data_IF_963766285623
#
_entry.id   IF_963766285623
#
_cell.length_a   1.000
_cell.length_b   1.000
_cell.length_c   1.000
_cell.angle_alpha   90.00
_cell.angle_beta   90.00
_cell.angle_gamma   90.00
#
_symmetry.space_group_name_H-M   'P 1'
#
loop_
_entity.id
_entity.type
_entity.pdbx_description
1 polymer ?
#
# COMPACT_ATOMS: atom_id res chain seq x y z
N UNK A 1 61.82 -30.51 -13.46
CA UNK A 1 62.15 -30.99 -12.16
C UNK A 1 62.26 -29.32 -11.59
N UNK A 2 61.17 -28.95 -10.26
CA UNK A 2 61.61 -28.70 -9.29
C UNK A 2 59.96 -28.21 -8.22
N UNK A 3 60.07 -29.13 -7.32
CA UNK A 3 59.03 -29.45 -6.77
C UNK A 3 58.91 -28.30 -5.28
N UNK A 4 57.64 -27.52 -5.25
CA UNK A 4 58.14 -26.60 -4.03
C UNK A 4 56.50 -27.12 -2.95
N UNK A 5 57.36 -27.44 -1.88
CA UNK A 5 56.05 -27.41 -0.68
C UNK A 5 54.61 -26.76 -0.44
N UNK A 6 53.70 -27.90 -0.25
CA UNK A 6 52.60 -27.05 0.11
C UNK A 6 52.51 -27.45 2.01
N UNK A 7 51.93 -25.89 2.69
CA UNK A 7 51.31 -26.20 3.71
C UNK A 7 50.35 -26.37 3.93
N UNK A 8 50.09 -27.49 4.95
CA UNK A 8 49.42 -27.82 5.54
C UNK A 8 48.68 -27.21 6.50
N UNK A 9 47.42 -26.53 6.48
CA UNK A 9 46.49 -25.69 7.15
C UNK A 9 45.52 -26.66 7.98
N UNK A 10 45.89 -26.71 9.41
CA UNK A 10 44.68 -27.24 10.30
C UNK A 10 43.33 -27.04 10.20
N UNK A 11 42.74 -27.76 10.21
CA UNK A 11 41.06 -27.20 10.50
C UNK A 11 40.94 -27.16 12.08
N UNK A 12 39.80 -26.36 12.25
CA UNK A 12 39.14 -26.05 13.66
C UNK A 12 37.41 -26.47 13.80
N UNK A 13 37.42 -27.15 14.58
CA UNK A 13 35.85 -27.34 14.64
C UNK A 13 34.97 -25.91 15.90
N UNK A 14 33.22 -25.88 15.42
CA UNK A 14 32.50 -25.96 14.60
C UNK A 14 31.50 -24.82 15.45
N UNK A 15 30.68 -24.40 14.50
CA UNK A 15 29.39 -23.17 15.06
C UNK A 15 28.35 -24.30 15.04
N UNK A 16 27.67 -24.13 15.61
CA UNK A 16 26.32 -24.84 15.59
C UNK A 16 25.01 -24.31 15.18
N UNK A 17 24.31 -24.43 13.98
CA UNK A 17 23.01 -23.72 13.60
C UNK A 17 21.98 -25.07 14.31
N UNK A 18 21.20 -23.44 14.46
CA UNK A 18 19.49 -23.75 13.75
C UNK A 18 18.77 -24.76 14.09
N UNK A 19 17.56 -23.65 14.19
CA UNK A 19 15.97 -24.31 14.36
C UNK A 19 15.50 -24.78 15.47
N UNK A 20 14.22 -24.39 16.04
CA UNK A 20 13.19 -24.09 16.57
C UNK A 20 11.93 -24.58 15.20
N UNK A 21 11.18 -26.11 15.35
CA UNK A 21 10.28 -26.34 14.69
C UNK A 21 9.05 -27.17 15.54
N UNK A 22 8.12 -26.98 15.58
CA UNK A 22 6.82 -27.38 16.25
C UNK A 22 6.59 -28.71 15.99
N UNK A 23 5.36 -29.17 17.23
CA UNK A 23 4.11 -30.21 17.37
C UNK A 23 4.53 -31.84 17.33
N UNK A 24 3.56 -31.93 17.97
CA UNK A 24 3.14 -33.29 18.87
C UNK A 24 3.02 -33.29 20.42
N UNK A 25 2.02 -33.81 20.96
CA UNK A 25 1.35 -35.05 20.54
C UNK A 25 0.91 -35.63 21.48
N UNK A 26 -0.46 -35.86 22.04
CA UNK A 26 -1.03 -37.25 22.69
C UNK A 26 -1.39 -37.45 24.29
N UNK A 27 -2.61 -37.64 24.29
CA UNK A 27 -2.83 -38.71 25.60
C UNK A 27 -2.55 -38.23 27.66
N UNK A 28 -4.05 -37.64 27.81
CA UNK A 28 -4.21 -37.90 28.33
C UNK A 28 -4.45 -39.22 29.43
N UNK A 29 -3.89 -39.11 30.85
CA UNK A 29 -4.12 -39.85 31.64
C UNK A 29 -5.19 -39.76 32.90
N UNK A 30 -5.99 -40.35 32.94
CA UNK A 30 -7.10 -39.95 34.23
C UNK A 30 -6.37 -40.39 35.40
N UNK A 31 -6.40 -39.20 36.29
CA UNK A 31 -6.33 -39.52 37.98
C UNK A 31 -7.44 -38.87 38.63
N UNK A 32 -8.13 -39.88 38.69
CA UNK A 32 -9.13 -40.14 39.98
C UNK A 32 -8.72 -40.00 41.37
N UNK A 33 -9.85 -38.68 41.62
CA UNK A 33 -10.53 -38.67 42.44
C UNK A 33 -10.43 -39.22 43.59
N UNK A 34 -10.13 -38.23 44.95
CA UNK A 34 -10.26 -38.54 46.03
C UNK A 34 -10.27 -37.11 47.20
N UNK A 35 -11.40 -37.36 47.57
CA UNK A 35 -11.87 -36.21 48.44
C UNK A 35 -10.81 -35.84 49.75
N UNK A 36 -10.22 -34.73 50.26
CA UNK A 36 -10.41 -34.34 51.82
C UNK A 36 -10.47 -32.83 51.82
N UNK A 37 -11.78 -32.46 52.50
CA UNK A 37 -12.36 -31.22 52.97
C UNK A 37 -11.41 -30.56 53.94
N UNK A 38 -10.61 -29.42 53.89
CA UNK A 38 -10.38 -28.26 54.63
C UNK A 38 -10.54 -27.03 54.12
N UNK A 39 -11.47 -26.43 53.90
CA UNK A 39 -11.62 -24.58 54.45
C UNK A 39 -10.96 -23.96 54.24
N UNK A 40 -11.07 -23.00 52.91
CA UNK A 40 -11.38 -21.83 53.21
C UNK A 40 -12.64 -21.29 51.92
N UNK A 41 -13.83 -20.82 52.39
CA UNK A 41 -14.60 -20.26 51.46
C UNK A 41 -13.52 -18.96 50.83
N UNK A 42 -13.54 -18.65 49.63
CA UNK A 42 -13.26 -17.39 48.70
C UNK A 42 -14.24 -17.21 47.86
N UNK A 43 -15.35 -16.65 47.99
CA UNK A 43 -16.26 -16.94 47.04
C UNK A 43 -15.70 -15.73 45.73
N UNK A 44 -15.25 -15.48 44.76
CA UNK A 44 -14.70 -14.99 44.08
C UNK A 44 -15.96 -14.22 43.48
N UNK A 45 -16.87 -13.19 44.15
CA UNK A 45 -17.82 -12.78 43.43
C UNK A 45 -17.82 -12.62 41.68
N UNK A 46 -19.19 -13.28 41.21
CA UNK A 46 -19.71 -12.74 39.80
C UNK A 46 -19.71 -11.26 39.68
N UNK A 47 -18.92 -10.68 38.91
CA UNK A 47 -18.94 -9.17 38.41
C UNK A 47 -19.60 -9.30 37.25
N UNK A 48 -20.60 -8.90 37.27
CA UNK A 48 -21.67 -8.91 36.14
C UNK A 48 -20.61 -8.20 34.94
N UNK A 49 -21.30 -9.38 33.90
CA UNK A 49 -20.80 -8.75 32.15
C UNK A 49 -21.75 -7.43 32.15
N UNK A 50 -21.48 -6.37 32.23
CA UNK A 50 -21.81 -4.93 31.60
C UNK A 50 -21.57 -4.70 30.07
N UNK A 51 -22.32 -5.15 29.64
CA UNK A 51 -22.36 -4.73 28.05
C UNK A 51 -22.29 -3.28 27.91
N UNK A 52 -20.76 -2.56 27.85
CA UNK A 52 -20.83 -1.07 26.18
C UNK A 52 -21.56 -1.83 25.20
N UNK A 53 -22.64 -1.41 24.90
CA UNK A 53 -23.04 -0.62 23.36
C UNK A 53 -22.33 0.23 23.35
N UNK A 54 -20.83 0.00 22.66
CA UNK A 54 -20.53 1.32 21.79
C UNK A 54 -21.34 1.62 21.01
N UNK A 55 -21.27 2.50 20.88
CA UNK A 55 -22.11 3.41 19.47
C UNK A 55 -21.29 3.41 18.11
N UNK A 56 -21.74 2.39 17.38
CA UNK A 56 -21.41 2.68 15.59
C UNK A 56 -21.14 3.89 15.48
N UNK A 57 -20.24 5.00 15.53
CA UNK A 57 -19.72 5.88 14.88
C UNK A 57 -19.65 5.43 13.28
N UNK A 58 -20.47 6.50 12.98
CA UNK A 58 -20.62 6.99 11.57
C UNK A 58 -19.11 6.32 10.50
N UNK A 59 -18.79 5.82 9.84
CA UNK A 59 -17.62 5.68 9.20
C UNK A 59 -18.65 6.70 8.13
N UNK A 60 -17.05 7.48 7.91
CA UNK A 60 -17.30 8.87 7.22
C UNK A 60 -18.25 8.11 5.77
N UNK A 61 -18.87 7.69 5.82
CA UNK A 61 -19.24 7.56 4.16
C UNK A 61 -18.79 8.46 2.96
N UNK A 62 -17.91 8.05 2.72
CA UNK A 62 -17.16 8.76 1.34
C UNK A 62 -18.32 9.46 0.53
N UNK A 63 -18.13 10.78 0.70
CA UNK A 63 -19.60 11.21 -0.27
C UNK A 63 -19.50 11.01 -2.01
N UNK A 64 -19.96 9.63 -2.15
CA UNK A 64 -19.81 9.70 -3.73
C UNK A 64 -21.05 11.23 -4.61
N UNK A 65 -19.99 11.15 -5.54
CA UNK A 65 -20.70 12.09 -6.02
C UNK A 65 -22.13 11.55 -7.11
N UNK A 66 -23.35 11.69 -6.95
CA UNK A 66 -24.10 11.43 -7.34
C UNK A 66 -23.71 11.75 -9.31
N UNK A 67 -23.48 10.89 -10.52
CA UNK A 67 -22.67 10.85 -11.22
C UNK A 67 -21.05 10.92 -11.72
N UNK A 68 -21.04 11.29 -12.45
CA UNK A 68 -19.40 10.83 -13.17
C UNK A 68 -18.63 11.53 -12.43
N UNK A 69 -17.68 11.21 -11.69
CA UNK A 69 -16.20 11.95 -10.91
C UNK A 69 -15.27 11.13 -10.48
N UNK A 70 -14.18 11.79 -10.81
CA UNK A 70 -13.01 10.83 -10.92
C UNK A 70 -11.76 11.70 -9.84
N UNK A 71 -10.71 10.94 -9.81
CA UNK A 71 -9.63 11.70 -8.91
C UNK A 71 -8.57 10.98 -9.75
N UNK A 72 -6.85 11.39 -9.57
CA UNK A 72 -5.87 11.18 -9.84
C UNK A 72 -5.35 11.16 -8.10
N UNK A 73 -4.82 9.64 -8.38
CA UNK A 73 -4.08 9.45 -7.29
C UNK A 73 -2.98 9.42 -8.05
N UNK A 74 -1.69 9.78 -7.11
CA UNK A 74 -0.52 9.65 -7.26
C UNK A 74 0.04 9.40 -6.21
N UNK A 75 1.22 8.25 -6.57
CA UNK A 75 2.05 7.05 -5.51
C UNK A 75 3.00 7.80 -5.08
N UNK A 76 3.97 7.10 -4.33
CA UNK A 76 5.27 7.47 -4.08
C UNK A 76 5.96 6.84 -4.91
N UNK A 77 6.56 7.90 -5.34
CA UNK A 77 7.60 7.75 -7.01
C UNK A 77 9.12 7.74 -6.75
N UNK A 78 9.83 7.63 -7.22
CA UNK A 78 11.18 7.65 -7.13
C UNK A 78 11.94 9.09 -7.57
N UNK A 79 12.75 9.32 -7.12
CA UNK A 79 13.64 11.01 -7.38
C UNK A 79 15.09 10.77 -7.02
N UNK A 80 15.39 11.39 -8.30
CA UNK A 80 17.20 11.56 -8.41
C UNK A 80 17.43 12.91 -8.40
N UNK A 81 18.78 13.44 -8.70
CA UNK A 81 19.11 14.10 -9.06
C UNK A 81 19.12 15.11 -10.80
N UNK A 82 18.17 15.82 -10.43
CA UNK A 82 17.69 15.53 -12.04
C UNK A 82 16.67 15.86 -12.87
N UNK A 83 15.41 14.41 -11.87
CA UNK A 83 14.80 13.65 -12.59
C UNK A 83 14.24 12.98 -11.78
N UNK A 84 12.71 12.65 -12.27
CA UNK A 84 11.51 11.80 -11.04
C UNK A 84 11.15 10.99 -11.64
N UNK A 85 10.07 9.99 -11.51
CA UNK A 85 9.53 8.61 -11.82
C UNK A 85 8.53 8.88 -10.90
N UNK A 86 7.01 9.23 -11.23
CA UNK A 86 5.79 9.62 -10.44
C UNK A 86 4.85 8.50 -11.30
N UNK A 87 4.16 7.41 -10.28
CA UNK A 87 3.06 6.54 -10.48
C UNK A 87 1.84 7.14 -9.93
N UNK A 88 0.64 7.16 -11.21
CA UNK A 88 -0.32 7.93 -10.98
C UNK A 88 -1.21 6.68 -11.36
N UNK A 89 -2.55 7.13 -10.67
CA UNK A 89 -4.05 6.05 -11.25
C UNK A 89 -5.05 7.15 -11.30
N UNK A 90 -5.65 6.63 -12.33
CA UNK A 90 -7.16 7.87 -11.98
C UNK A 90 -7.85 6.86 -11.89
N UNK A 91 -9.16 7.39 -10.63
CA UNK A 91 -9.69 6.81 -10.16
C UNK A 91 -11.40 6.64 -10.36
N UNK A 92 -12.42 6.43 -10.62
CA UNK A 92 -13.62 6.49 -10.95
C UNK A 92 -14.20 6.41 -9.63
N UNK A 93 -14.55 7.83 -8.70
CA UNK A 93 -15.19 7.93 -7.44
C UNK A 93 -16.89 8.56 -7.68
N UNK A 94 -17.57 8.19 -8.98
CA UNK A 94 -18.82 8.20 -8.53
C UNK A 94 -19.43 7.19 -9.08
N UNK A 95 -20.71 7.24 -9.14
CA UNK A 95 -21.71 6.26 -9.21
C UNK A 95 -21.96 5.54 -10.38
N UNK A 96 -21.26 6.19 -11.49
CA UNK A 96 -21.64 5.80 -13.00
C UNK A 96 -20.71 5.46 -13.52
N UNK A 97 -20.26 5.03 -14.92
CA UNK A 97 -18.96 4.38 -15.54
C UNK A 97 -18.58 5.67 -16.19
N UNK A 98 -17.27 5.73 -16.37
CA UNK A 98 -16.63 7.09 -16.76
C UNK A 98 -15.93 6.56 -18.32
N UNK A 99 -16.38 7.10 -19.29
CA UNK A 99 -15.92 6.87 -20.94
C UNK A 99 -15.09 7.57 -21.60
N UNK A 100 -14.79 8.69 -20.72
CA UNK A 100 -12.84 9.09 -20.77
C UNK A 100 -12.76 9.72 -19.71
N UNK A 101 -11.30 10.15 -19.61
CA UNK A 101 -10.85 11.07 -18.51
C UNK A 101 -10.14 11.81 -18.82
N UNK A 102 -9.93 13.20 -18.34
CA UNK A 102 -8.91 14.21 -18.27
C UNK A 102 -8.60 14.66 -17.15
N UNK A 103 -7.20 14.86 -16.15
CA UNK A 103 -6.73 15.15 -14.95
C UNK A 103 -6.02 16.44 -15.64
N UNK A 104 -6.38 17.40 -14.93
CA UNK A 104 -4.99 19.15 -15.15
C UNK A 104 -4.68 18.63 -13.30
N UNK A 105 -3.22 19.04 -13.76
CA UNK A 105 -2.40 20.04 -12.49
C UNK A 105 -1.78 20.68 -13.00
N UNK A 106 -1.22 21.25 -11.90
CA UNK A 106 0.20 22.26 -11.60
C UNK A 106 0.75 22.06 -10.89
N UNK A 107 2.45 21.82 -11.23
CA UNK A 107 3.47 21.28 -10.70
C UNK A 107 3.79 23.04 -9.55
N UNK A 108 4.07 22.70 -8.19
CA UNK A 108 4.88 23.39 -7.78
C UNK A 108 6.50 24.04 -8.09
N UNK A 109 7.13 23.36 -8.51
CA UNK A 109 8.23 23.46 -9.03
C UNK A 109 8.39 23.58 -10.45
N UNK A 110 9.78 22.79 -10.42
CA UNK A 110 10.35 23.52 -12.30
C UNK A 110 10.41 22.06 -13.09
N UNK A 111 9.51 21.21 -12.42
CA UNK A 111 9.42 19.96 -13.31
C UNK A 111 8.59 19.88 -14.65
N UNK A 112 9.42 18.99 -15.26
CA UNK A 112 9.47 18.83 -16.60
C UNK A 112 8.91 17.35 -17.62
N UNK A 113 8.25 17.24 -17.63
CA UNK A 113 7.22 15.90 -18.07
C UNK A 113 8.39 15.84 -19.31
N UNK A 114 8.41 14.61 -19.42
CA UNK A 114 8.97 13.95 -20.91
C UNK A 114 8.61 12.59 -21.09
N UNK A 115 7.65 11.82 -20.63
CA UNK A 115 6.35 11.04 -20.99
C UNK A 115 5.64 10.81 -19.66
N UNK A 116 4.65 10.50 -20.46
CA UNK A 116 3.57 10.02 -19.21
C UNK A 116 3.14 8.29 -19.66
N UNK A 117 2.73 7.12 -19.23
CA UNK A 117 2.57 6.21 -20.20
C UNK A 117 1.30 5.79 -20.19
N UNK A 118 0.78 5.48 -20.82
CA UNK A 118 -0.76 4.68 -21.44
C UNK A 118 -1.84 6.08 -20.84
N UNK A 119 -1.52 7.00 -21.29
CA UNK A 119 -2.03 8.98 -21.93
C UNK A 119 -1.53 9.52 -22.77
N UNK A 120 -2.77 10.69 -22.92
CA UNK A 120 -2.59 11.35 -24.11
C UNK A 120 -2.04 12.81 -23.16
N UNK A 121 -1.23 13.54 -23.61
CA UNK A 121 -0.58 14.42 -22.36
C UNK A 121 -0.10 15.60 -22.84
N UNK A 122 -0.05 16.84 -22.17
CA UNK A 122 0.59 18.33 -22.50
C UNK A 122 0.90 19.10 -21.51
N UNK A 123 2.11 19.65 -22.01
CA UNK A 123 2.32 20.47 -20.85
C UNK A 123 2.74 21.77 -21.46
N UNK A 124 2.24 23.23 -20.18
CA UNK A 124 2.53 24.12 -20.64
C UNK A 124 3.03 25.11 -19.43
N UNK A 125 3.67 25.27 -19.58
CA UNK A 125 4.80 25.87 -18.06
C UNK A 125 4.87 24.76 -16.78
N UNK A 126 4.11 25.19 -16.35
CA UNK A 126 3.91 24.34 -14.93
C UNK A 126 2.91 23.67 -15.33
N UNK A 127 1.46 23.85 -15.42
CA UNK A 127 0.04 22.71 -16.07
C UNK A 127 0.48 22.30 -16.51
N UNK A 128 -0.22 20.68 -16.60
CA UNK A 128 -0.06 19.57 -17.10
C UNK A 128 -1.42 19.38 -17.78
N UNK A 129 -1.84 18.73 -18.55
CA UNK A 129 -3.41 17.88 -18.98
C UNK A 129 -2.51 16.96 -19.50
N UNK A 130 -3.38 15.94 -18.69
CA UNK A 130 -3.76 14.33 -19.30
C UNK A 130 -4.92 14.00 -19.57
N UNK A 131 -5.07 12.95 -20.77
CA UNK A 131 -5.95 12.70 -20.85
C UNK A 131 -5.70 10.92 -21.42
N UNK A 132 -6.72 9.97 -21.40
CA UNK A 132 -7.15 8.57 -21.42
C UNK A 132 -6.75 8.50 -23.19
N UNK A 133 -5.81 7.20 -22.92
CA UNK A 133 -5.63 6.74 -24.27
C UNK A 133 -6.84 5.86 -24.88
N UNK A 134 -6.82 5.41 -26.12
CA UNK A 134 -7.76 5.20 -26.46
C UNK A 134 -8.54 3.57 -25.66
N UNK A 135 -7.09 3.08 -24.91
CA UNK A 135 -8.04 1.77 -24.37
C UNK A 135 -8.72 1.57 -23.14
N UNK A 136 -8.09 2.76 -22.50
CA UNK A 136 -7.86 2.94 -20.88
C UNK A 136 -8.77 3.94 -20.33
N UNK A 137 -10.22 4.85 -21.51
CA UNK A 137 -11.26 4.88 -20.88
C UNK A 137 -11.90 5.06 -20.50
N UNK A 138 -12.91 3.63 -20.09
CA UNK A 138 -13.87 3.32 -20.00
C UNK A 138 -13.27 2.61 -17.92
N UNK A 139 -13.94 3.59 -17.33
CA UNK A 139 -13.80 2.77 -15.55
C UNK A 139 -15.16 2.75 -15.09
N UNK A 140 -15.62 1.19 -14.76
CA UNK A 140 -16.82 1.11 -14.11
C UNK A 140 -16.72 1.89 -12.45
N UNK A 141 -17.43 2.43 -12.04
CA UNK A 141 -17.72 2.93 -10.36
C UNK A 141 -16.91 1.98 -9.80
N UNK A 142 -16.00 2.93 -9.06
CA UNK A 142 -14.64 2.58 -7.93
C UNK A 142 -13.46 1.68 -8.67
N UNK A 143 -13.97 1.50 -9.84
CA UNK A 143 -12.78 1.12 -10.92
C UNK A 143 -11.30 2.32 -10.69
N UNK A 144 -10.22 2.35 -11.63
CA UNK A 144 -9.00 2.59 -11.49
C UNK A 144 -8.62 1.99 -12.85
N UNK A 145 -7.90 2.91 -13.32
CA UNK A 145 -6.72 2.68 -14.45
C UNK A 145 -5.33 1.88 -13.69
N UNK A 146 -5.14 1.13 -15.24
CA UNK A 146 -3.40 0.78 -14.62
C UNK A 146 -2.10 2.16 -14.46
N UNK A 147 -1.55 1.73 -13.89
CA UNK A 147 -0.79 2.47 -13.12
C UNK A 147 -0.03 3.47 -14.60
N UNK A 148 -0.24 4.94 -14.85
CA UNK A 148 0.14 5.84 -15.74
C UNK A 148 1.78 6.71 -14.82
N UNK A 149 2.89 6.21 -15.24
CA UNK A 149 4.18 6.43 -15.13
C UNK A 149 4.78 7.52 -15.85
N UNK A 150 4.35 9.19 -15.23
CA UNK A 150 5.16 9.97 -15.48
C UNK A 150 6.72 10.35 -14.78
N UNK A 151 7.36 10.73 -16.20
CA UNK A 151 8.62 10.63 -15.41
C UNK A 151 8.98 12.07 -16.71
N UNK A 152 10.15 12.32 -15.41
CA UNK A 152 10.72 14.01 -16.55
C UNK A 152 11.93 14.14 -15.89
N UNK A 153 12.26 15.60 -15.81
CA UNK A 153 13.82 16.44 -15.46
C UNK A 153 12.71 17.65 -14.52
N UNK A 154 13.56 17.22 -12.92
CA UNK A 154 13.20 18.32 -11.96
C UNK A 154 14.44 18.81 -11.63
N UNK A 155 14.57 19.82 -11.04
CA UNK A 155 16.38 20.99 -10.66
C UNK A 155 15.79 20.58 -8.96
N UNK A 156 14.53 20.49 -8.48
CA UNK A 156 13.74 20.46 -6.74
C UNK A 156 13.23 19.39 -6.62
N UNK A 157 12.61 19.07 -5.24
CA UNK A 157 11.92 18.08 -4.85
C UNK A 157 10.58 18.43 -5.40
N UNK A 158 9.89 16.94 -5.78
CA UNK A 158 8.51 16.99 -6.56
C UNK A 158 7.45 17.56 -4.81
N UNK A 159 7.10 18.45 -4.91
CA UNK A 159 6.12 19.07 -4.36
C UNK A 159 4.52 18.67 -5.00
N UNK A 160 3.72 18.99 -3.48
CA UNK A 160 2.40 18.83 -4.03
C UNK A 160 1.64 19.34 -4.97
N UNK A 161 0.75 18.99 -5.60
CA UNK A 161 0.24 19.01 -7.09
C UNK A 161 -0.98 20.40 -6.73
N UNK A 162 -0.88 21.52 -7.71
CA UNK A 162 -1.71 22.25 -7.43
C UNK A 162 -2.84 22.30 -8.09
N UNK A 163 -4.12 22.94 -7.99
CA UNK A 163 -5.17 22.95 -8.86
C UNK A 163 -5.74 21.39 -9.86
N UNK A 164 -5.64 20.26 -8.48
CA UNK A 164 -5.62 19.21 -9.55
C UNK A 164 -7.40 19.00 -9.72
N UNK A 165 -7.54 18.62 -10.82
CA UNK A 165 -9.02 18.34 -11.27
C UNK A 165 -8.93 17.64 -12.07
N UNK A 166 -10.26 16.52 -11.84
CA UNK A 166 -9.96 15.05 -13.04
C UNK A 166 -11.49 15.53 -13.61
N UNK A 167 -11.76 15.53 -14.68
CA UNK A 167 -13.00 15.40 -15.58
C UNK A 167 -13.34 14.42 -16.45
N UNK A 168 -14.86 13.83 -16.24
CA UNK A 168 -15.27 12.76 -17.02
C UNK A 168 -15.15 13.59 -18.44
N UNK A 169 -14.86 12.56 -19.37
CA UNK A 169 -15.44 12.87 -20.78
C UNK A 169 -16.66 11.94 -21.43
#
# INVERSE_FOLDING_TARGET
MTFIRQSRVRPGPARRDRAGSAAGGDEMTEQRVRSGTRRRLAVWSAAAFTALATAVAGFPGQAHADGPSCSLAVEKGVEWRGGFNIPLRVVNTGTVPLNGWRVTWTFTGDQKLHAITSSRWSQTGRQVTAGNAFWNGNLAPGAQTGQLAANGSSSVPFGPLLDLTCTPL
#
